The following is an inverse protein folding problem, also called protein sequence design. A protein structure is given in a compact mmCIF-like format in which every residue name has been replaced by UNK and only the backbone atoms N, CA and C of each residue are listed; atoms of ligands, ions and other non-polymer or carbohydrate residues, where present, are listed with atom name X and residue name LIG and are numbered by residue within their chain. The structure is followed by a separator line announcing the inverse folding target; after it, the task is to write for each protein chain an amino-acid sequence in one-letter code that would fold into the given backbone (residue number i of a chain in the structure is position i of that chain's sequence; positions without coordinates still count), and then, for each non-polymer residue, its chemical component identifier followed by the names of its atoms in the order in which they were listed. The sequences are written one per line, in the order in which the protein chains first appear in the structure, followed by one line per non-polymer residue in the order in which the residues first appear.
data_IF_389836691373
#
_entry.id   IF_389836691373
#
_cell.length_a   1.000
_cell.length_b   1.000
_cell.length_c   1.000
_cell.angle_alpha   90.00
_cell.angle_beta   90.00
_cell.angle_gamma   90.00
#
_symmetry.space_group_name_H-M   'P 1'
#
loop_
_entity.id
_entity.type
_entity.pdbx_description
1 polymer ?
#
# COMPACT_ATOMS: atom_id res chain seq x y z
N UNK A 1 -4.30 -1.01 -8.28
CA UNK A 1 -4.97 0.01 -7.56
C UNK A 1 -4.21 0.98 -6.87
N UNK A 2 -4.84 2.06 -6.66
CA UNK A 2 -3.97 2.91 -5.69
C UNK A 2 -4.99 3.74 -4.89
N UNK A 3 -4.64 4.33 -3.88
CA UNK A 3 -5.58 4.95 -3.16
C UNK A 3 -4.21 6.39 -1.77
N UNK A 4 -4.34 7.49 -1.72
CA UNK A 4 -3.59 8.09 -0.74
C UNK A 4 -3.90 7.25 0.64
N UNK A 5 -2.60 7.70 1.15
CA UNK A 5 -2.05 7.11 2.61
C UNK A 5 -2.75 7.97 3.50
N UNK A 6 -4.00 7.91 4.53
CA UNK A 6 -4.50 8.56 5.27
C UNK A 6 -5.22 9.69 4.81
N UNK A 7 -5.77 10.69 5.73
CA UNK A 7 -6.35 11.95 5.79
C UNK A 7 -5.40 13.26 5.33
N UNK A 8 -5.45 14.38 4.42
CA UNK A 8 -5.00 15.49 4.22
C UNK A 8 -6.06 16.66 4.14
N UNK A 9 -5.74 17.40 4.96
CA UNK A 9 -7.11 18.96 4.85
C UNK A 9 -7.01 19.46 3.32
N UNK A 10 -8.78 19.28 3.06
CA UNK A 10 -8.86 19.89 1.21
C UNK A 10 -8.09 19.01 0.34
N UNK A 11 -8.10 17.83 0.97
CA UNK A 11 -7.99 16.48 -0.57
C UNK A 11 -9.22 15.86 -0.36
N UNK A 12 -9.21 15.58 -1.24
CA UNK A 12 -10.67 14.06 -1.47
C UNK A 12 -9.29 12.91 -1.90
N UNK A 13 -9.24 12.19 -1.05
CA UNK A 13 -9.02 10.75 -1.27
C UNK A 13 -9.74 9.99 -2.68
N UNK A 14 -9.51 10.31 -3.28
CA UNK A 14 -9.80 9.18 -4.89
C UNK A 14 -9.12 8.16 -5.10
N UNK A 15 -9.85 6.79 -4.67
CA UNK A 15 -9.30 5.63 -4.18
C UNK A 15 -9.61 5.22 -6.46
N UNK A 16 -8.22 4.62 -6.67
CA UNK A 16 -8.28 4.13 -8.34
C UNK A 16 -8.54 2.83 -8.50
N UNK A 17 -9.44 2.22 -8.99
CA UNK A 17 -10.07 0.80 -9.26
C UNK A 17 -9.90 0.27 -10.60
N UNK A 18 -8.92 -0.19 -11.37
CA UNK A 18 -9.12 -0.62 -12.80
C UNK A 18 -10.12 -1.83 -12.36
N UNK A 19 -10.56 -2.71 -13.63
CA UNK A 19 -11.09 -3.81 -13.96
C UNK A 19 -10.60 -5.00 -12.97
N UNK A 20 -9.74 -5.20 -13.10
CA UNK A 20 -8.70 -5.96 -12.26
C UNK A 20 -8.60 -5.90 -10.60
N UNK A 21 -8.93 -4.53 -10.32
CA UNK A 21 -8.69 -4.58 -8.97
C UNK A 21 -10.32 -4.70 -8.09
N UNK A 22 -11.25 -4.92 -9.07
CA UNK A 22 -12.88 -5.04 -8.71
C UNK A 22 -13.29 -6.16 -8.16
N UNK A 23 -12.54 -6.50 -7.04
CA UNK A 23 -12.93 -7.57 -5.98
C UNK A 23 -12.31 -7.05 -4.45
N UNK A 24 -13.37 -7.69 -3.40
CA UNK A 24 -13.69 -6.96 -2.18
C UNK A 24 -12.13 -7.49 -1.30
N UNK A 25 -11.23 -8.34 -1.45
CA UNK A 25 -9.66 -7.92 -1.08
C UNK A 25 -9.02 -6.61 -1.40
N UNK A 26 -9.32 -6.45 -2.82
CA UNK A 26 -8.75 -5.02 -3.09
C UNK A 26 -9.37 -3.77 -3.13
N UNK A 27 -10.67 -3.38 -3.13
CA UNK A 27 -11.54 -2.68 -2.56
C UNK A 27 -10.98 -2.33 -0.87
N UNK A 28 -10.90 -3.26 -0.26
CA UNK A 28 -10.37 -3.51 0.95
C UNK A 28 -9.27 -2.84 1.66
N UNK A 29 -8.40 -2.75 0.91
CA UNK A 29 -7.07 -2.90 0.33
C UNK A 29 -6.92 -1.65 0.44
N UNK A 30 -7.94 -0.69 -0.53
CA UNK A 30 -7.28 0.54 -1.23
C UNK A 30 -8.27 1.39 0.37
N UNK A 31 -9.63 1.07 0.56
CA UNK A 31 -9.90 1.81 1.76
C UNK A 31 -8.93 1.72 3.21
N UNK A 32 -8.30 0.93 2.98
CA UNK A 32 -7.32 0.95 4.20
C UNK A 32 -6.39 2.01 4.24
N UNK A 33 -5.77 1.84 2.74
CA UNK A 33 -4.99 2.77 2.33
C UNK A 33 -5.50 4.61 2.50
N UNK A 34 -6.60 4.56 2.39
CA UNK A 34 -7.52 6.02 2.59
C UNK A 34 -7.50 6.27 4.06
N UNK A 35 -7.79 5.33 4.94
CA UNK A 35 -7.50 5.50 6.02
C UNK A 35 -6.29 5.36 6.93
N UNK A 36 -5.37 5.61 6.13
CA UNK A 36 -4.00 5.20 7.23
C UNK A 36 -3.10 4.83 7.19
N UNK A 37 -3.39 3.26 6.85
CA UNK A 37 -2.57 2.05 7.19
C UNK A 37 -1.59 2.43 5.59
N UNK A 38 -0.23 2.12 6.34
CA UNK A 38 0.65 1.47 4.80
C UNK A 38 0.62 0.12 4.57
N UNK A 39 1.43 -0.50 4.30
CA UNK A 39 1.43 -2.21 3.59
C UNK A 39 2.47 -2.41 5.20
N UNK A 40 2.41 -3.53 5.74
CA UNK A 40 2.40 -4.63 6.48
C UNK A 40 3.74 -4.73 6.70
N UNK A 41 4.33 -4.89 5.60
CA UNK A 41 5.68 -5.03 5.76
C UNK A 41 6.44 -3.94 5.58
N UNK A 42 6.29 -2.51 6.00
CA UNK A 42 6.67 -1.44 6.06
C UNK A 42 6.94 -1.59 7.72
N UNK A 43 5.99 -1.89 7.88
CA UNK A 43 6.50 -1.61 9.87
C UNK A 43 7.86 -1.48 10.53
N UNK A 44 7.97 -0.93 11.59
CA UNK A 44 9.70 -0.54 11.93
C UNK A 44 10.14 -1.94 12.35
N UNK A 45 9.21 -2.93 12.73
CA UNK A 45 9.53 -4.05 13.38
C UNK A 45 9.38 -5.21 13.05
N UNK A 46 9.35 -4.86 11.48
CA UNK A 46 9.50 -6.25 10.40
C UNK A 46 10.50 -6.94 10.47
N UNK A 47 11.43 -6.52 10.35
CA UNK A 47 12.50 -7.11 10.59
C UNK A 47 13.03 -8.65 11.61
N UNK A 48 12.35 -8.29 12.57
CA UNK A 48 11.93 -9.19 13.39
C UNK A 48 10.66 -10.50 12.74
N UNK A 49 10.21 -10.43 12.12
CA UNK A 49 9.37 -11.29 11.20
C UNK A 49 9.65 -12.23 10.06
N UNK A 50 10.21 -11.12 9.20
CA UNK A 50 9.90 -11.62 7.53
C UNK A 50 11.67 -10.46 7.26
N UNK A 51 12.18 -11.14 6.46
CA UNK A 51 13.48 -10.94 5.55
C UNK A 51 12.87 -10.32 4.40
N UNK A 52 13.66 -9.33 3.71
CA UNK A 52 13.68 -8.69 2.69
C UNK A 52 14.74 -9.28 1.65
N UNK A 53 14.66 -10.14 0.61
CA UNK A 53 15.80 -10.46 -0.39
C UNK A 53 15.70 -9.44 -1.45
N UNK A 54 16.48 -8.80 -1.05
CA UNK A 54 16.63 -7.11 -1.54
C UNK A 54 17.26 -7.36 -3.28
N UNK A 55 17.98 -8.42 -3.14
CA UNK A 55 18.84 -8.42 -4.71
C UNK A 55 17.64 -9.20 -5.50
N UNK A 56 16.66 -9.77 -4.79
CA UNK A 56 15.12 -10.38 -5.99
C UNK A 56 14.32 -8.94 -6.50
N UNK A 57 14.73 -8.15 -6.04
CA UNK A 57 13.75 -6.74 -6.16
C UNK A 57 14.05 -6.38 -7.41
N UNK A 58 13.09 -5.91 -8.59
CA UNK A 58 13.64 -5.05 -10.17
C UNK A 58 13.61 -3.81 -9.33
N UNK A 59 14.96 -3.32 -10.02
CA UNK A 59 15.54 -1.99 -9.96
C UNK A 59 14.36 -0.43 -10.03
N UNK A 60 14.47 -0.02 -9.48
CA UNK A 60 13.51 1.19 -9.15
C UNK A 60 12.48 0.49 -8.22
N UNK A 61 12.28 -0.60 -7.74
CA UNK A 61 10.59 -0.87 -7.25
C UNK A 61 11.11 -1.08 -5.83
N UNK A 62 12.25 -0.28 -5.00
CA UNK A 62 12.38 -0.41 -3.71
C UNK A 62 11.60 0.11 -2.97
N UNK A 63 10.89 1.24 -3.35
CA UNK A 63 10.54 2.12 -2.87
C UNK A 63 8.93 1.69 -2.13
N UNK A 64 8.90 1.24 -0.79
CA UNK A 64 7.82 0.90 -0.50
C UNK A 64 7.20 2.17 0.27
N UNK A 65 5.80 2.16 -0.84
CA UNK A 65 4.96 3.52 -0.43
C UNK A 65 3.86 2.71 0.84
#
# INVERSE_FOLDING_TARGET
CTSPVGYRAGRVNAISLAPDCMHQGMVSHELLHSLGFSHEQNRPDRDNYVEILWDNIPKGKSTLT
#
